data_IF_895251518786
#
_entry.id   IF_895251518786
#
_cell.length_a   1.000
_cell.length_b   1.000
_cell.length_c   1.000
_cell.angle_alpha   90.00
_cell.angle_beta   90.00
_cell.angle_gamma   90.00
#
_symmetry.space_group_name_H-M   'P 1'
#
loop_
_entity.id
_entity.type
_entity.pdbx_description
1 polymer ?
#
# COMPACT_ATOMS: atom_id res chain seq x y z
N UNK A 1 -3.52 -9.15 -12.32
CA UNK A 1 -4.17 -9.98 -11.51
C UNK A 1 -5.49 -8.99 -10.44
N UNK A 2 -6.45 -9.91 -10.56
CA UNK A 2 -7.79 -9.54 -10.23
C UNK A 2 -7.74 -8.86 -8.99
N UNK A 3 -7.00 -8.92 -8.19
CA UNK A 3 -6.60 -7.80 -6.64
C UNK A 3 -6.20 -6.55 -6.74
N UNK A 4 -5.51 -6.13 -7.39
CA UNK A 4 -4.70 -5.01 -7.79
C UNK A 4 -5.82 -3.78 -8.45
N UNK A 5 -6.17 -4.39 -9.73
CA UNK A 5 -7.48 -3.86 -10.48
C UNK A 5 -8.10 -2.74 -9.93
N UNK A 6 -8.73 -2.78 -8.34
CA UNK A 6 -9.45 -1.90 -7.84
C UNK A 6 -8.72 -0.90 -7.52
N UNK A 7 -7.78 -0.84 -7.22
CA UNK A 7 -6.09 0.34 -6.84
C UNK A 7 -6.05 0.90 -7.70
N UNK A 8 -5.50 0.24 -9.11
CA UNK A 8 -5.41 1.22 -10.65
C UNK A 8 -6.81 2.01 -10.69
N UNK A 9 -8.28 1.29 -10.98
CA UNK A 9 -9.53 1.86 -11.36
C UNK A 9 -9.39 3.08 -10.52
N UNK A 10 -9.08 2.93 -9.01
CA UNK A 10 -9.43 4.36 -8.49
C UNK A 10 -8.58 5.38 -7.96
N UNK A 11 -7.03 4.84 -8.85
CA UNK A 11 -6.43 5.73 -8.73
C UNK A 11 -6.60 6.63 -10.50
N UNK A 12 -6.63 6.00 -11.08
CA UNK A 12 -7.28 6.42 -12.74
C UNK A 12 -8.31 7.79 -13.02
N UNK A 13 -9.19 7.16 -11.53
CA UNK A 13 -10.54 8.10 -11.50
C UNK A 13 -10.23 8.97 -10.63
N UNK A 14 -9.28 9.39 -10.03
CA UNK A 14 -9.22 10.17 -8.80
C UNK A 14 -8.01 11.23 -9.89
N UNK A 15 -6.69 10.48 -10.60
CA UNK A 15 -5.95 11.28 -10.96
C UNK A 15 -6.66 11.99 -12.30
N UNK A 16 -7.76 11.13 -13.01
CA UNK A 16 -8.40 11.97 -14.15
C UNK A 16 -9.51 13.36 -13.66
N UNK A 17 -9.79 13.23 -12.77
CA UNK A 17 -10.42 14.40 -11.76
C UNK A 17 -9.30 15.63 -11.35
N UNK A 18 -7.86 15.47 -10.68
CA UNK A 18 -7.14 15.87 -10.19
C UNK A 18 -6.03 16.27 -10.94
N UNK A 19 -5.31 17.01 -11.77
CA UNK A 19 -4.49 16.66 -12.96
C UNK A 19 -2.97 18.28 -11.93
N UNK A 20 -3.67 18.61 -11.16
CA UNK A 20 -3.26 19.61 -10.73
C UNK A 20 -2.19 19.66 -9.19
N UNK A 21 -1.25 19.75 -8.93
CA UNK A 21 -0.72 19.82 -7.80
C UNK A 21 0.17 18.71 -7.25
N UNK A 22 1.46 19.00 -6.67
CA UNK A 22 2.81 18.48 -6.44
C UNK A 22 2.45 17.30 -5.75
N UNK A 23 1.46 16.92 -4.78
CA UNK A 23 1.05 15.34 -4.57
C UNK A 23 0.43 14.48 -5.55
N UNK A 24 -0.52 15.12 -6.78
CA UNK A 24 -0.73 14.61 -8.01
C UNK A 24 0.20 13.89 -9.05
N UNK A 25 0.85 14.98 -8.92
CA UNK A 25 2.05 15.24 -10.25
C UNK A 25 3.10 13.99 -9.34
N UNK A 26 3.27 13.79 -8.03
CA UNK A 26 4.12 12.76 -7.56
C UNK A 26 3.46 11.46 -7.86
N UNK A 27 2.11 11.25 -7.33
CA UNK A 27 1.59 9.88 -7.66
C UNK A 27 1.31 9.54 -8.81
N UNK A 28 1.02 10.16 -9.89
CA UNK A 28 1.24 9.84 -11.33
C UNK A 28 2.53 9.40 -11.83
N UNK A 29 3.63 10.28 -10.97
CA UNK A 29 4.93 10.19 -11.39
C UNK A 29 5.39 8.46 -10.74
N UNK A 30 5.04 8.24 -9.61
CA UNK A 30 5.32 7.15 -8.90
C UNK A 30 4.84 5.90 -9.41
N UNK A 31 3.63 5.99 -10.44
CA UNK A 31 2.76 4.62 -11.04
C UNK A 31 3.46 4.82 -12.25
N UNK A 32 4.15 5.85 -12.88
CA UNK A 32 4.30 5.91 -14.74
C UNK A 32 5.54 4.86 -14.97
N UNK A 33 5.13 3.49 -16.08
CA UNK A 33 5.74 2.65 -16.62
C UNK A 33 5.41 1.49 -15.49
N UNK A 34 4.43 1.31 -14.56
CA UNK A 34 3.98 0.35 -13.52
C UNK A 34 3.11 -0.54 -14.24
N UNK A 35 3.24 -2.06 -14.32
CA UNK A 35 3.05 -2.98 -14.99
C UNK A 35 1.91 -3.90 -13.96
N UNK A 36 0.77 -4.63 -14.03
CA UNK A 36 0.20 -5.74 -13.45
C UNK A 36 1.44 -6.67 -13.34
N UNK A 37 1.99 -7.45 -14.15
CA UNK A 37 2.92 -8.09 -14.08
C UNK A 37 4.53 -7.92 -13.24
N UNK A 38 4.37 -6.89 -12.73
CA UNK A 38 5.37 -6.36 -11.66
C UNK A 38 5.17 -6.97 -10.27
N UNK A 39 3.80 -6.80 -9.96
CA UNK A 39 3.58 -7.86 -8.79
C UNK A 39 3.12 -9.29 -9.16
N UNK A 40 3.07 -9.84 -10.01
CA UNK A 40 3.26 -11.43 -10.82
C UNK A 40 4.29 -12.49 -9.82
N UNK A 41 3.71 -13.28 -9.52
CA UNK A 41 4.23 -14.13 -8.87
C UNK A 41 3.06 -15.15 -7.88
N UNK A 42 4.10 -16.59 -7.98
CA UNK A 42 3.38 -17.83 -7.58
C UNK A 42 3.40 -18.38 -6.05
N UNK A 43 3.12 -17.26 -5.08
CA UNK A 43 2.96 -17.49 -3.87
C UNK A 43 1.72 -17.00 -3.14
N UNK A 44 1.03 -17.23 -2.54
CA UNK A 44 -0.42 -17.03 -1.84
C UNK A 44 -0.16 -15.62 -1.10
N UNK A 45 -0.72 -14.76 -1.60
CA UNK A 45 -0.58 -12.81 -0.52
C UNK A 45 -1.82 -12.25 -0.40
N UNK A 46 -1.81 -12.15 0.50
CA UNK A 46 -3.54 -11.18 1.63
C UNK A 46 -3.88 -10.00 1.29
N UNK A 47 -2.63 -9.08 0.81
CA UNK A 47 -2.98 -8.15 -0.01
C UNK A 47 -3.47 -7.11 1.09
N UNK A 48 -3.75 -7.56 2.16
CA UNK A 48 -4.41 -6.35 3.56
C UNK A 48 -4.19 -6.69 4.72
N UNK A 49 -3.09 -7.05 4.86
CA UNK A 49 -2.29 -6.66 6.06
C UNK A 49 -2.50 -5.80 6.63
N UNK A 50 -3.52 -5.40 7.96
CA UNK A 50 -3.93 -4.33 8.55
C UNK A 50 -4.02 -4.93 10.30
N UNK A 51 -3.82 -3.65 11.50
CA UNK A 51 -4.16 -4.29 12.63
C UNK A 51 -5.97 -4.72 12.77
N UNK A 52 -6.66 -4.60 12.23
CA UNK A 52 -8.04 -5.68 12.32
C UNK A 52 -8.01 -7.17 11.67
N UNK A 53 -7.27 -6.99 10.88
CA UNK A 53 -6.80 -8.58 10.30
C UNK A 53 -5.60 -9.19 10.99
N UNK A 54 -4.66 -8.55 11.71
CA UNK A 54 -3.69 -9.17 12.83
C UNK A 54 -4.15 -9.56 14.11
N UNK A 55 -3.95 -10.63 14.12
CA UNK A 55 -4.60 -10.86 15.91
C UNK A 55 -2.99 -11.64 16.80
N UNK A 56 -2.68 -11.26 17.95
CA UNK A 56 -2.22 -11.86 18.81
C UNK A 56 -2.76 -12.45 19.68
N UNK A 57 -2.13 -13.85 19.50
CA UNK A 57 -2.98 -14.93 20.11
C UNK A 57 -2.24 -14.90 22.04
N UNK A 58 -2.46 -15.38 23.03
CA UNK A 58 -2.18 -15.31 24.22
C UNK A 58 -0.42 -15.90 24.52
N UNK A 59 0.01 -16.57 23.71
CA UNK A 59 1.38 -17.03 23.65
C UNK A 59 1.86 -16.34 22.63
N UNK A 60 1.54 -15.04 21.84
CA UNK A 60 2.46 -14.39 21.29
C UNK A 60 2.31 -14.49 20.01
N UNK A 61 2.06 -15.68 19.13
CA UNK A 61 1.85 -16.03 18.07
C UNK A 61 0.73 -14.97 16.72
N UNK A 62 1.36 -15.10 15.54
CA UNK A 62 0.75 -13.53 15.39
C UNK A 62 -0.29 -14.51 14.16
N UNK A 63 -1.09 -14.45 13.77
CA UNK A 63 -2.64 -14.93 13.11
C UNK A 63 -3.15 -14.07 12.17
N UNK A 64 -3.13 -14.24 10.68
CA UNK A 64 -3.55 -13.59 9.84
C UNK A 64 -5.00 -14.04 9.24
N UNK A 65 -5.95 -13.04 9.31
CA UNK A 65 -7.55 -13.46 9.05
C UNK A 65 -8.09 -13.11 8.10
N UNK A 66 -9.03 -13.28 7.46
CA UNK A 66 -9.79 -12.19 6.32
C UNK A 66 -8.99 -12.50 5.45
N UNK A 67 -8.89 -13.73 4.94
CA UNK A 67 -8.28 -13.97 3.33
C UNK A 67 -9.33 -13.39 2.30
N UNK A 68 -10.40 -12.68 2.35
CA UNK A 68 -11.46 -12.89 1.33
C UNK A 68 -10.94 -11.92 0.18
N UNK A 69 -9.77 -11.48 0.36
CA UNK A 69 -8.99 -10.80 -0.70
C UNK A 69 -7.48 -11.56 -1.18
N UNK A 70 -7.28 -12.62 -0.46
CA UNK A 70 -6.42 -12.80 -0.89
C UNK A 70 -6.03 -13.23 -2.45
N UNK A 71 -4.75 -13.72 -3.08
CA UNK A 71 -4.78 -14.16 -4.34
C UNK A 71 -3.04 -14.90 -4.82
N UNK A 72 -2.88 -14.91 -6.13
CA UNK A 72 -1.47 -15.27 -6.34
C UNK A 72 -0.80 -13.90 -6.85
N UNK A 73 0.33 -13.63 -5.92
CA UNK A 73 1.25 -12.32 -6.28
C UNK A 73 3.32 -13.16 -5.72
N UNK A 74 3.46 -12.15 -5.77
CA UNK A 74 5.41 -11.69 -5.58
C UNK A 74 5.15 -11.82 -3.86
N UNK A 75 5.69 -12.67 -3.58
CA UNK A 75 5.97 -12.97 -2.10
C UNK A 75 6.51 -11.20 -1.26
N UNK A 76 6.99 -10.58 -1.69
CA UNK A 76 7.28 -9.25 -1.46
C UNK A 76 5.96 -8.35 -1.03
N UNK A 77 4.74 -7.88 -1.66
CA UNK A 77 3.58 -7.64 -2.01
C UNK A 77 3.26 -7.44 0.17
N UNK A 78 2.69 -8.58 0.72
CA UNK A 78 2.76 -8.24 1.84
C UNK A 78 3.78 -7.33 3.15
N UNK A 79 4.86 -7.63 2.77
CA UNK A 79 5.75 -6.93 3.49
C UNK A 79 5.63 -5.38 2.91
N UNK A 80 6.05 -5.03 1.62
CA UNK A 80 5.86 -3.96 0.88
C UNK A 80 4.50 -3.48 1.60
N UNK A 81 3.54 -3.31 1.84
CA UNK A 81 2.19 -3.49 2.26
C UNK A 81 1.85 -2.99 3.77
N UNK A 82 2.72 -3.33 4.35
CA UNK A 82 2.72 -3.51 6.18
C UNK A 82 3.14 -1.81 6.11
N UNK A 83 4.14 -1.03 5.05
CA UNK A 83 5.25 -0.20 5.34
C UNK A 83 4.20 1.02 5.90
N UNK A 84 3.33 1.39 5.06
CA UNK A 84 2.55 2.67 5.31
C UNK A 84 1.66 2.23 6.71
N UNK A 85 1.19 1.25 7.00
CA UNK A 85 0.14 0.28 8.54
C UNK A 85 1.53 0.94 9.55
N UNK A 86 3.08 0.53 9.20
CA UNK A 86 3.60 1.01 10.38
C UNK A 86 3.80 2.65 10.29
N UNK A 87 3.70 3.23 9.53
CA UNK A 87 3.74 4.60 9.64
C UNK A 87 2.48 4.89 10.07
N UNK A 88 0.87 4.67 10.21
CA UNK A 88 -0.17 4.89 10.54
C UNK A 88 0.35 5.11 12.09
N UNK A 89 0.80 3.71 12.37
CA UNK A 89 0.97 3.44 13.96
C UNK A 89 2.42 4.66 14.72
N UNK A 90 2.96 5.65 13.64
CA UNK A 90 4.09 6.41 14.40
C UNK A 90 4.84 6.24 13.96
N UNK A 91 5.51 5.54 12.85
CA UNK A 91 7.06 5.25 12.45
C UNK A 91 7.06 6.26 11.38
N UNK A 92 8.45 6.69 10.96
CA UNK A 92 8.78 7.88 10.21
C UNK A 92 8.86 7.06 9.19
N UNK A 93 8.96 6.98 7.86
CA UNK A 93 9.12 6.37 6.49
C UNK A 93 10.46 5.05 6.67
N UNK A 94 11.89 5.79 7.02
CA UNK A 94 13.21 5.35 6.85
C UNK A 94 12.68 4.04 8.21
N UNK A 95 12.47 4.15 9.06
CA UNK A 95 12.80 3.85 10.29
C UNK A 95 11.35 2.15 9.80
N UNK A 96 10.15 2.47 9.15
CA UNK A 96 8.81 1.42 8.93
C UNK A 96 10.09 0.42 7.79
N UNK A 97 10.70 1.04 6.75
CA UNK A 97 11.51 0.44 5.97
C UNK A 97 12.48 -0.10 6.56
N UNK A 98 13.32 -0.01 7.72
CA UNK A 98 14.14 -0.86 7.93
C UNK A 98 13.51 -1.62 8.83
N UNK A 99 11.97 -1.59 9.59
CA UNK A 99 11.54 -2.42 10.44
C UNK A 99 11.18 -3.96 9.56
N UNK A 100 10.53 -3.38 8.53
CA UNK A 100 10.13 -4.61 7.51
C UNK A 100 11.12 -5.06 6.30
N UNK A 101 12.60 -4.04 6.31
CA UNK A 101 13.49 -4.92 5.89
C UNK A 101 14.24 -6.56 6.69
N UNK A 102 13.84 -6.50 7.70
CA UNK A 102 13.99 -7.69 9.03
C UNK A 102 13.18 -9.05 8.03
N UNK A 103 12.47 -8.40 7.35
CA UNK A 103 11.35 -9.93 6.52
C UNK A 103 12.08 -10.33 5.08
N UNK A 104 12.20 -11.60 5.11
CA UNK A 104 13.10 -12.22 3.93
C UNK A 104 12.50 -11.94 2.59
N UNK A 105 10.87 -11.84 2.77
CA UNK A 105 10.71 -11.49 1.30
C UNK A 105 10.18 -9.68 0.64
N UNK A 106 11.35 -9.00 1.62
CA UNK A 106 11.02 -7.42 1.47
C UNK A 106 12.60 -7.74 0.21
N UNK A 107 13.26 -8.87 0.81
CA UNK A 107 14.42 -8.32 -0.29
C UNK A 107 14.36 -8.76 -1.75
N UNK A 108 13.53 -9.45 -1.94
CA UNK A 108 12.70 -10.22 -3.58
C UNK A 108 11.99 -9.21 -3.86
N UNK A 109 11.84 -7.66 -3.80
CA UNK A 109 11.34 -6.75 -4.53
C UNK A 109 12.51 -6.33 -5.12
N UNK A 110 11.72 -5.84 -6.58
CA UNK A 110 12.12 -5.15 -7.57
C UNK A 110 12.52 -4.10 -7.45
N UNK A 111 12.98 -3.00 -8.15
CA UNK A 111 14.05 -1.53 -8.17
C UNK A 111 12.97 -0.87 -7.60
N UNK A 112 13.31 0.37 -7.00
CA UNK A 112 12.55 1.26 -6.39
C UNK A 112 11.17 1.75 -6.38
N UNK A 113 11.61 1.88 -7.96
CA UNK A 113 10.17 2.44 -8.47
C UNK A 113 8.90 1.58 -8.16
N UNK A 114 9.47 0.11 -8.60
CA UNK A 114 7.78 -0.35 -8.49
C UNK A 114 7.35 -0.74 -7.05
N UNK A 115 7.70 -0.72 -5.93
CA UNK A 115 7.50 -0.67 -4.73
C UNK A 115 6.59 0.67 -4.21
N UNK A 116 7.27 2.00 -4.99
CA UNK A 116 6.95 2.99 -5.05
C UNK A 116 5.85 3.36 -5.99
N UNK A 117 5.45 3.05 -6.60
CA UNK A 117 3.95 2.73 -7.69
C UNK A 117 2.84 1.97 -6.86
N UNK A 118 3.09 0.39 -5.99
CA UNK A 118 2.40 -0.17 -5.34
C UNK A 118 2.13 0.65 -4.16
N UNK A 119 2.73 1.33 -3.32
CA UNK A 119 2.45 2.71 -2.37
C UNK A 119 1.44 3.55 -2.95
N UNK A 120 1.72 4.08 -4.08
CA UNK A 120 1.19 5.05 -4.55
C UNK A 120 -0.54 4.29 -5.38
N UNK A 121 -1.03 3.77 -5.05
CA UNK A 121 -1.80 2.69 -5.92
C UNK A 121 -2.61 2.56 -4.81
N UNK A 122 -2.13 2.14 -3.40
CA UNK A 122 -2.30 1.93 -1.98
C UNK A 122 -2.92 3.15 -1.49
N UNK A 123 -1.81 4.08 -2.20
CA UNK A 123 -2.38 5.78 -1.24
C UNK A 123 -3.56 6.39 -2.03
N UNK A 124 -3.78 6.44 -3.16
CA UNK A 124 -4.87 6.95 -4.03
C UNK A 124 -6.00 6.12 -3.64
N UNK A 125 -6.16 4.96 -3.26
CA UNK A 125 -7.16 4.09 -3.20
C UNK A 125 -7.78 4.52 -1.64
N UNK A 126 -6.81 5.60 -0.93
CA UNK A 126 -6.96 5.89 0.96
C UNK A 126 -7.61 7.52 0.09
N UNK A 127 -7.13 7.99 -0.33
CA UNK A 127 -7.73 9.24 -1.19
C UNK A 127 -9.04 9.09 -1.35
N UNK A 128 -9.02 8.60 -2.58
CA UNK A 128 -10.75 8.07 -3.11
C UNK A 128 -11.55 7.92 -1.73
N UNK A 129 -11.46 7.25 -1.09
CA UNK A 129 -11.97 6.41 0.07
C UNK A 129 -12.48 8.11 0.85
N UNK A 130 -11.70 8.33 1.17
CA UNK A 130 -11.50 9.78 1.93
C UNK A 130 -11.91 10.65 1.10
N UNK A 131 -12.68 10.83 -0.08
CA UNK A 131 -13.09 11.66 -0.81
C UNK A 131 -14.48 11.59 -0.97
N UNK A 132 -15.17 10.24 -1.08
CA UNK A 132 -16.12 9.65 -1.61
C UNK A 132 -16.97 8.80 -0.78
N UNK A 133 -15.71 8.28 0.35
CA UNK A 133 -16.78 7.16 1.03
C UNK A 133 -17.31 7.28 1.84
N UNK A 134 -17.98 6.42 2.94
CA UNK A 134 -18.92 7.19 3.92
C UNK A 134 -18.36 7.79 4.97
N UNK A 135 -19.01 8.54 5.39
CA UNK A 135 -18.61 10.05 6.27
C UNK A 135 -18.18 9.91 7.22
N UNK A 136 -18.56 8.67 7.90
CA UNK A 136 -17.88 8.24 9.47
C UNK A 136 -16.17 7.59 8.79
N UNK A 137 -15.83 7.23 7.62
CA UNK A 137 -14.92 6.64 7.91
C UNK A 137 -13.64 7.56 7.34
N UNK A 138 -14.25 8.76 6.71
CA UNK A 138 -13.12 9.94 5.61
C UNK A 138 -12.36 10.05 6.61
N UNK A 139 -12.33 10.74 7.58
CA UNK A 139 -11.17 10.44 8.39
C UNK A 139 -9.91 9.92 8.73
N UNK A 140 -10.35 8.59 9.37
CA UNK A 140 -9.29 7.31 9.08
C UNK A 140 -8.81 7.05 7.90
N UNK A 141 -9.60 7.10 6.73
CA UNK A 141 -9.01 6.82 5.51
C UNK A 141 -7.93 8.52 4.89
N UNK A 142 -8.31 9.74 5.93
CA UNK A 142 -7.70 10.34 5.21
C UNK A 142 -6.24 10.44 5.90
N UNK A 143 -6.01 10.21 7.22
CA UNK A 143 -4.80 9.54 8.27
C UNK A 143 -4.20 8.25 7.36
N UNK A 144 -4.60 7.61 6.37
CA UNK A 144 -4.11 6.47 6.18
C UNK A 144 -4.04 7.30 4.73
N UNK A 145 -4.14 7.85 3.78
CA UNK A 145 -3.81 8.21 2.98
C UNK A 145 -2.34 8.92 2.89
N UNK A 146 -2.24 10.36 4.20
CA UNK A 146 -1.15 10.87 4.77
C UNK A 146 0.12 9.90 5.22
N UNK A 147 0.22 8.63 5.68
CA UNK A 147 0.66 7.84 5.96
C UNK A 147 1.39 7.44 4.99
N UNK A 148 1.40 6.87 3.77
CA UNK A 148 1.09 7.03 2.14
C UNK A 148 1.60 7.59 1.44
N UNK A 149 1.22 8.87 1.60
CA UNK A 149 1.55 9.98 1.04
C UNK A 149 3.37 10.50 1.67
N UNK A 150 3.47 10.49 2.79
CA UNK A 150 5.18 10.75 3.58
C UNK A 150 5.97 9.96 3.11
N UNK A 151 5.54 8.28 3.03
CA UNK A 151 5.99 6.96 2.83
C UNK A 151 6.68 7.31 1.09
N UNK A 152 5.77 7.95 0.03
CA UNK A 152 5.68 8.22 -1.50
C UNK A 152 6.98 9.08 -1.58
N UNK A 153 6.43 10.19 -0.28
CA UNK A 153 7.41 11.55 -0.63
C UNK A 153 9.17 10.91 -0.43
N UNK A 154 9.45 10.11 0.75
CA UNK A 154 10.18 9.71 1.67
C UNK A 154 11.02 8.74 -0.09
N UNK A 155 10.55 8.04 -0.75
CA UNK A 155 11.11 6.90 -1.81
C UNK A 155 11.23 7.98 -2.98
N UNK A 156 10.88 9.23 -3.01
CA UNK A 156 10.75 9.84 -4.71
C UNK A 156 11.81 10.73 -4.47
N UNK A 157 12.43 10.85 -3.69
CA UNK A 157 13.37 12.37 -2.91
C UNK A 157 14.93 11.50 -3.49
#
# INVERSE_FOLDING_TARGET
>A
MQNIATLRDKAAALLGKHPGGHRWDMYNAAINGFEDNDLAGGRLVHYDLNPGNLKVSADGQVLAVDWSFAGSGAPWIDAVLLVPRLIEAGHSPGSAEQLISQIRSWHAAPPGAVIAALGALWTMFREYKALHGPMNERAFRAQAAMAGRAWIAHRMN
#
